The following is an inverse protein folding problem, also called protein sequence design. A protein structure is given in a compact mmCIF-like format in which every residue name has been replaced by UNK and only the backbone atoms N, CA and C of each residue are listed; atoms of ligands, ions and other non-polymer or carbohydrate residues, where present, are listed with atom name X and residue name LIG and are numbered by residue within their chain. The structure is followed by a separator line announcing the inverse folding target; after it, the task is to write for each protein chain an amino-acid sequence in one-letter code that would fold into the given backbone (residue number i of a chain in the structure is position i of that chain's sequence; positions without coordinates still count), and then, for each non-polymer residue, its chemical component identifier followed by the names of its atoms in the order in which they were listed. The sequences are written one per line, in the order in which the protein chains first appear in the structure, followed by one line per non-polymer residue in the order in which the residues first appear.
data_IF_190327502594
#
_entry.id   IF_190327502594
#
_cell.length_a   1.000
_cell.length_b   1.000
_cell.length_c   1.000
_cell.angle_alpha   90.00
_cell.angle_beta   90.00
_cell.angle_gamma   90.00
#
_symmetry.space_group_name_H-M   'P 1'
#
loop_
_entity.id
_entity.type
_entity.pdbx_description
1 polymer ?
#
# COMPACT_ATOMS: atom_id res chain seq x y z
N UNK A 1 -33.84 8.56 17.26
CA UNK A 1 -32.77 8.11 17.03
C UNK A 1 -31.71 8.17 15.98
N UNK A 2 -32.24 8.68 14.86
CA UNK A 2 -31.60 8.93 13.96
C UNK A 2 -30.34 10.32 13.71
N UNK A 3 -30.75 11.07 14.64
CA UNK A 3 -29.78 12.36 15.56
C UNK A 3 -28.03 11.68 16.19
N UNK A 4 -28.26 10.53 16.98
CA UNK A 4 -27.43 10.18 17.81
C UNK A 4 -26.01 9.56 16.72
N UNK A 5 -26.68 8.81 15.92
CA UNK A 5 -25.75 8.01 15.56
C UNK A 5 -24.32 9.26 14.20
N UNK A 6 -25.16 10.14 13.78
CA UNK A 6 -24.56 11.10 13.16
C UNK A 6 -23.33 11.64 13.89
N UNK A 7 -23.14 11.61 15.23
CA UNK A 7 -22.37 12.65 15.94
C UNK A 7 -21.18 11.70 15.93
N UNK A 8 -20.72 10.77 16.42
CA UNK A 8 -19.40 9.92 16.23
C UNK A 8 -18.53 9.72 15.17
N UNK A 9 -19.84 9.29 14.35
CA UNK A 9 -19.08 9.09 12.79
C UNK A 9 -18.65 10.53 12.09
N UNK A 10 -19.75 11.52 12.05
CA UNK A 10 -19.16 13.20 12.04
C UNK A 10 -17.59 13.53 12.64
N UNK A 11 -17.87 13.75 14.11
CA UNK A 11 -16.58 13.64 14.63
C UNK A 11 -15.61 13.12 14.08
N UNK A 12 -14.98 11.56 14.18
CA UNK A 12 -14.18 10.97 13.67
C UNK A 12 -14.06 10.90 11.83
N UNK A 13 -14.89 11.70 11.40
CA UNK A 13 -14.67 12.20 9.82
C UNK A 13 -14.10 13.51 9.59
N UNK A 14 -14.70 14.17 10.75
CA UNK A 14 -14.33 15.75 10.97
C UNK A 14 -12.57 15.86 11.30
N UNK A 15 -12.25 14.50 12.27
CA UNK A 15 -10.78 14.67 12.69
C UNK A 15 -10.21 14.43 11.28
N UNK A 16 -10.42 13.27 10.40
CA UNK A 16 -9.95 13.07 9.04
C UNK A 16 -9.97 13.52 8.46
N UNK A 17 -11.04 14.73 8.31
CA UNK A 17 -10.71 15.56 7.33
C UNK A 17 -9.29 17.00 7.20
N UNK A 18 -9.64 17.08 8.97
CA UNK A 18 -8.61 18.58 9.77
C UNK A 18 -7.21 17.35 9.31
N UNK A 19 -6.82 16.21 9.36
CA UNK A 19 -5.80 15.55 9.11
C UNK A 19 -5.15 15.69 7.85
N UNK A 20 -5.96 15.84 6.66
CA UNK A 20 -6.02 15.50 5.21
C UNK A 20 -5.48 17.09 5.38
N UNK A 21 -6.61 18.06 5.70
CA UNK A 21 -5.96 19.31 5.79
C UNK A 21 -4.35 19.40 5.91
N UNK A 22 -3.62 19.23 7.10
CA UNK A 22 -2.69 19.25 7.43
C UNK A 22 -1.72 18.45 6.72
N UNK A 23 -2.28 17.39 5.74
CA UNK A 23 -1.24 16.55 4.94
C UNK A 23 -1.00 17.27 3.74
N UNK A 24 -2.09 17.91 3.16
CA UNK A 24 -2.26 18.87 1.57
C UNK A 24 -1.43 20.12 2.34
N UNK A 25 -1.34 20.42 3.01
CA UNK A 25 -0.30 21.95 3.88
C UNK A 25 1.14 21.92 3.58
N UNK A 26 1.46 20.58 4.59
CA UNK A 26 3.00 20.30 4.29
C UNK A 26 3.43 19.83 3.27
N UNK A 27 2.74 18.88 2.62
CA UNK A 27 2.90 18.56 1.40
C UNK A 27 3.01 20.10 0.32
N UNK A 28 2.98 21.05 0.29
CA UNK A 28 2.91 22.63 0.00
C UNK A 28 4.17 23.20 0.30
N UNK A 29 5.15 22.55 1.64
CA UNK A 29 6.51 23.26 2.23
C UNK A 29 7.35 22.84 1.13
N UNK A 30 7.93 23.48 0.65
CA UNK A 30 9.46 23.30 -0.30
C UNK A 30 10.42 23.05 0.50
N UNK A 31 11.18 21.85 -0.05
CA UNK A 31 12.71 21.62 0.66
C UNK A 31 13.30 22.95 0.44
N UNK A 32 14.15 23.65 1.17
CA UNK A 32 15.64 24.53 1.43
C UNK A 32 16.64 24.08 0.44
N UNK A 33 16.95 25.35 -0.41
CA UNK A 33 18.36 25.36 -1.22
C UNK A 33 18.25 24.18 -2.28
N UNK A 34 17.30 23.94 -2.56
CA UNK A 34 16.67 22.56 -3.86
C UNK A 34 16.15 23.96 -5.06
N UNK A 35 16.65 23.40 -6.13
CA UNK A 35 16.05 24.48 -7.74
C UNK A 35 15.01 22.98 -8.20
N UNK A 36 13.93 23.86 -7.91
CA UNK A 36 12.33 23.73 -8.27
C UNK A 36 12.48 23.15 -9.97
N UNK A 37 13.28 24.10 -10.66
CA UNK A 37 13.26 24.51 -12.28
C UNK A 37 14.14 23.85 -12.59
N UNK A 38 15.25 22.42 -12.04
CA UNK A 38 15.45 21.85 -13.07
C UNK A 38 14.91 20.42 -13.55
N UNK A 39 14.69 20.54 -14.88
CA UNK A 39 13.75 19.49 -15.55
C UNK A 39 14.42 18.00 -15.42
N UNK A 40 15.89 18.43 -15.69
CA UNK A 40 16.39 16.35 -15.81
C UNK A 40 16.35 15.73 -14.37
N UNK A 41 16.06 16.23 -13.44
CA UNK A 41 15.40 15.57 -12.22
C UNK A 41 14.53 14.30 -12.24
N UNK A 42 13.29 14.52 -13.39
CA UNK A 42 12.08 13.72 -13.65
C UNK A 42 12.47 12.46 -14.73
N UNK A 43 13.74 12.55 -15.12
CA UNK A 43 14.19 11.49 -16.20
C UNK A 43 14.52 10.29 -15.98
N UNK A 44 13.51 9.19 -15.57
CA UNK A 44 14.65 7.99 -16.10
C UNK A 44 14.23 6.90 -14.62
N UNK A 45 15.10 6.98 -14.23
CA UNK A 45 15.17 6.22 -12.86
C UNK A 45 14.09 7.03 -11.46
N UNK A 46 14.17 8.14 -11.67
CA UNK A 46 13.76 9.45 -10.28
C UNK A 46 12.43 9.65 -11.00
N UNK A 47 11.89 9.68 -12.59
CA UNK A 47 9.61 9.04 -12.85
C UNK A 47 9.43 7.75 -11.89
N UNK A 48 10.01 6.89 -11.78
CA UNK A 48 9.72 5.85 -10.92
C UNK A 48 9.18 5.78 -9.51
N UNK A 49 10.53 6.55 -8.95
CA UNK A 49 10.67 6.84 -7.37
C UNK A 49 9.82 7.75 -7.05
N UNK A 50 9.20 9.16 -7.97
CA UNK A 50 8.39 9.95 -8.22
C UNK A 50 6.78 9.07 -8.17
N UNK A 51 6.62 7.98 -8.95
CA UNK A 51 5.29 7.61 -9.29
C UNK A 51 5.07 6.45 -7.81
N UNK A 52 6.29 5.84 -7.27
CA UNK A 52 5.92 5.10 -6.05
C UNK A 52 5.90 5.64 -4.90
N UNK A 53 6.40 6.87 -4.65
CA UNK A 53 6.12 7.59 -3.71
C UNK A 53 4.79 8.17 -3.47
N UNK A 54 4.15 8.53 -4.69
CA UNK A 54 3.02 9.46 -4.77
C UNK A 54 2.10 8.37 -4.49
N UNK A 55 2.10 6.51 -4.39
CA UNK A 55 1.61 5.89 -4.15
C UNK A 55 1.60 5.21 -2.03
N UNK A 56 2.52 6.15 -2.02
CA UNK A 56 2.59 6.21 -0.74
C UNK A 56 2.30 7.19 0.41
N UNK A 57 1.55 8.24 -0.14
CA UNK A 57 1.36 9.52 0.64
C UNK A 57 2.61 10.57 0.42
N UNK A 58 3.55 10.18 -0.53
CA UNK A 58 4.95 11.41 -0.84
C UNK A 58 4.64 11.99 -2.25
N UNK A 59 5.14 13.04 -2.37
CA UNK A 59 5.44 13.92 -3.94
C UNK A 59 6.24 14.26 -4.24
N UNK A 60 7.65 13.28 -4.89
CA UNK A 60 9.22 13.54 -4.80
C UNK A 60 8.59 15.05 -5.91
N UNK A 61 7.44 15.17 -7.01
CA UNK A 61 7.74 16.01 -7.84
C UNK A 61 7.58 17.80 -7.31
N UNK A 62 7.02 17.13 -5.83
CA UNK A 62 7.34 19.19 -5.54
C UNK A 62 8.41 19.42 -4.73
N UNK A 63 9.02 18.08 -4.72
CA UNK A 63 10.38 18.21 -3.38
C UNK A 63 9.95 18.87 -1.91
N UNK A 64 8.62 18.46 -1.42
CA UNK A 64 8.19 18.88 -0.41
C UNK A 64 8.76 18.12 1.19
N UNK A 65 8.30 18.44 1.71
CA UNK A 65 8.43 18.03 3.19
C UNK A 65 8.18 16.63 3.15
N UNK A 66 6.85 16.26 3.10
CA UNK A 66 6.26 15.10 2.98
C UNK A 66 6.88 14.07 0.91
N UNK A 67 7.96 14.33 0.56
CA UNK A 67 8.31 13.72 -0.75
C UNK A 67 8.53 12.24 -0.60
N UNK A 68 9.18 11.92 0.47
CA UNK A 68 9.29 10.48 0.84
C UNK A 68 7.74 9.50 0.86
N UNK A 69 7.11 10.76 1.70
CA UNK A 69 5.61 10.16 2.02
C UNK A 69 5.92 8.77 3.12
N UNK A 70 5.01 7.81 3.24
CA UNK A 70 4.85 6.85 4.25
C UNK A 70 5.84 5.64 3.98
N UNK A 71 6.92 5.78 2.92
CA UNK A 71 7.46 4.48 1.89
C UNK A 71 8.46 4.30 3.24
N UNK A 72 9.11 4.99 3.66
CA UNK A 72 10.22 4.01 4.86
C UNK A 72 9.41 3.39 5.58
N UNK A 73 8.07 3.60 6.17
CA UNK A 73 7.26 3.08 6.98
C UNK A 73 6.57 1.72 6.10
N UNK A 74 6.03 1.42 5.11
CA UNK A 74 5.57 0.08 4.72
C UNK A 74 6.47 -0.24 4.41
N UNK A 75 7.81 -0.37 3.95
CA UNK A 75 8.85 -1.00 3.52
C UNK A 75 9.53 -1.54 4.89
N UNK A 76 9.61 -0.86 5.83
CA UNK A 76 9.79 -1.62 7.30
C UNK A 76 9.01 -2.37 7.80
N UNK A 77 7.33 -1.77 7.14
CA UNK A 77 6.34 -3.06 7.64
C UNK A 77 6.37 -4.45 6.85
N UNK A 78 6.55 -4.18 5.89
CA UNK A 78 6.58 -5.50 5.02
C UNK A 78 8.31 -6.27 5.54
N UNK A 79 9.05 -5.65 5.40
CA UNK A 79 10.57 -6.21 6.20
C UNK A 79 9.95 -7.17 7.20
N UNK A 80 9.63 -6.26 8.62
CA UNK A 80 9.07 -6.94 9.49
C UNK A 80 8.41 -8.31 9.64
N UNK A 81 7.16 -8.09 8.48
CA UNK A 81 6.30 -9.23 8.37
C UNK A 81 6.80 -10.34 7.59
N UNK A 82 7.93 -10.41 7.07
CA UNK A 82 8.84 -11.64 6.90
C UNK A 82 9.93 -11.73 7.46
N UNK A 83 10.31 -10.93 8.58
CA UNK A 83 11.21 -11.54 9.43
C UNK A 83 10.08 -12.24 10.49
N UNK A 84 8.69 -12.21 10.45
CA UNK A 84 8.02 -12.72 11.52
C UNK A 84 7.61 -13.79 11.60
N UNK A 85 8.11 -14.16 10.10
CA UNK A 85 8.71 -16.15 9.69
C UNK A 85 9.36 -16.59 10.16
N UNK A 86 10.27 -15.78 11.34
CA UNK A 86 11.78 -16.36 12.34
C UNK A 86 11.40 -15.79 13.35
N UNK A 87 10.57 -17.29 14.32
CA UNK A 87 10.53 -17.34 15.45
C UNK A 87 11.33 -16.40 16.42
N UNK A 88 12.26 -16.44 16.15
CA UNK A 88 13.21 -15.75 17.14
C UNK A 88 13.66 -13.89 17.42
N UNK A 89 13.10 -13.61 15.88
CA UNK A 89 12.54 -12.01 15.92
C UNK A 89 12.08 -11.39 16.05
N UNK A 90 10.41 -12.62 17.03
CA UNK A 90 9.55 -12.03 17.07
C UNK A 90 8.95 -12.18 18.52
N UNK A 91 10.17 -12.85 19.02
CA UNK A 91 9.92 -13.33 20.48
C UNK A 91 9.43 -11.71 21.38
N UNK A 92 8.73 -11.06 22.10
CA UNK A 92 8.28 -10.51 23.20
C UNK A 92 7.26 -9.60 22.84
N UNK A 93 6.55 -8.62 23.84
CA UNK A 93 5.23 -8.25 23.63
C UNK A 93 5.19 -7.23 22.82
N UNK A 94 3.75 -6.87 22.54
CA UNK A 94 3.58 -6.47 21.22
C UNK A 94 4.57 -5.02 20.94
N UNK A 95 4.45 -4.05 22.16
CA UNK A 95 5.15 -2.88 22.53
C UNK A 95 6.76 -2.74 22.30
N UNK A 96 7.48 -4.00 22.29
CA UNK A 96 8.93 -4.02 21.82
C UNK A 96 8.90 -4.48 20.25
N UNK A 97 8.07 -4.94 19.71
CA UNK A 97 7.75 -4.95 17.80
C UNK A 97 7.63 -3.97 17.30
N UNK A 98 6.50 -3.03 18.08
CA UNK A 98 6.57 -1.72 17.56
C UNK A 98 7.85 -1.09 17.53
N UNK A 99 8.50 -1.53 18.80
CA UNK A 99 9.60 -0.09 18.40
C UNK A 99 10.66 -0.93 17.40
N UNK A 100 10.93 -1.33 17.58
CA UNK A 100 12.02 -2.72 16.68
C UNK A 100 11.53 -2.37 15.05
N UNK A 101 10.18 -2.42 14.67
CA UNK A 101 10.30 -1.64 13.27
C UNK A 101 10.21 -0.13 13.36
N UNK A 102 10.04 0.91 14.30
CA UNK A 102 10.28 2.02 14.15
C UNK A 102 12.10 2.18 14.22
N UNK A 103 12.41 1.16 14.73
CA UNK A 103 13.85 1.61 14.51
C UNK A 103 14.53 0.78 13.16
N UNK A 104 13.75 0.04 12.59
CA UNK A 104 14.08 -0.26 10.80
C UNK A 104 13.57 0.30 10.09
N UNK A 105 12.00 1.26 10.34
CA UNK A 105 11.63 2.52 9.81
C UNK A 105 12.19 3.56 9.56
N UNK A 106 13.19 3.58 10.41
CA UNK A 106 13.93 5.66 10.79
C UNK A 106 15.30 4.83 9.87
N UNK A 107 16.07 3.35 10.05
CA UNK A 107 17.06 2.80 8.92
C UNK A 107 16.39 3.63 7.85
N UNK A 108 16.05 2.99 6.88
CA UNK A 108 14.97 3.05 5.74
C UNK A 108 15.08 4.40 5.23
N UNK A 109 14.33 5.17 6.42
CA UNK A 109 14.20 6.59 6.40
C UNK A 109 15.33 7.22 5.99
N UNK A 110 16.24 6.94 6.72
CA UNK A 110 18.03 7.50 6.49
C UNK A 110 18.37 7.32 5.37
N UNK A 111 18.19 5.72 4.25
CA UNK A 111 18.73 5.33 3.37
C UNK A 111 17.72 5.97 1.76
N UNK A 112 16.71 6.27 2.37
CA UNK A 112 16.26 6.84 1.35
C UNK A 112 16.23 7.97 1.42
N UNK A 113 15.80 8.86 1.95
CA UNK A 113 16.07 10.19 2.36
C UNK A 113 17.41 10.84 1.50
N UNK A 114 18.78 10.03 2.29
CA UNK A 114 20.21 10.25 1.90
C UNK A 114 19.86 9.93 0.17
N UNK A 115 19.79 8.89 -0.72
CA UNK A 115 19.26 8.99 -1.97
C UNK A 115 18.78 9.64 -2.66
N UNK A 116 17.47 10.47 -1.90
CA UNK A 116 16.86 11.22 -2.59
C UNK A 116 17.43 12.96 -2.71
N UNK A 117 18.17 13.10 -1.55
CA UNK A 117 18.75 14.00 -1.35
C UNK A 117 20.31 14.49 -2.17
N UNK A 118 20.82 13.14 -2.27
CA UNK A 118 21.86 13.35 -3.15
C UNK A 118 22.10 13.48 -4.57
N UNK A 119 21.00 13.10 -4.60
CA UNK A 119 20.53 12.49 -6.34
C UNK A 119 19.82 14.34 -6.92
N UNK A 120 19.60 15.27 -5.93
CA UNK A 120 18.92 16.74 -6.21
C UNK A 120 20.04 17.49 -6.40
N UNK A 121 19.88 18.74 -7.28
CA UNK A 121 20.55 19.72 -7.77
C UNK A 121 20.66 20.65 -6.52
N UNK A 122 21.85 20.58 -5.55
CA UNK A 122 21.63 21.93 -4.55
C UNK A 122 22.43 23.10 -5.32
N UNK A 123 21.67 24.48 -4.57
CA UNK A 123 22.45 25.56 -5.44
C UNK A 123 22.30 26.51 -3.80
N UNK A 124 23.61 26.37 -3.25
CA UNK A 124 23.37 26.89 -2.27
C UNK A 124 24.51 28.30 -1.75
N UNK A 125 24.38 28.90 -1.16
CA UNK A 125 26.01 29.66 -1.23
C UNK A 125 26.62 28.94 0.63
N UNK A 126 25.80 28.40 1.03
CA UNK A 126 26.25 27.35 2.38
C UNK A 126 27.11 26.34 2.04
N UNK A 127 27.70 25.39 2.89
CA UNK A 127 28.47 24.00 2.62
C UNK A 127 27.66 23.19 2.27
N UNK A 128 27.93 22.68 1.05
CA UNK A 128 26.76 21.71 0.45
C UNK A 128 26.99 20.83 0.93
N UNK A 129 27.62 20.31 2.39
CA UNK A 129 27.40 18.93 3.34
C UNK A 129 26.38 19.27 4.45
N UNK A 130 26.57 20.87 4.70
CA UNK A 130 25.32 21.24 6.03
C UNK A 130 23.70 21.46 5.16
N UNK A 131 24.15 21.07 4.15
CA UNK A 131 22.48 21.27 2.80
C UNK A 131 22.21 20.04 2.84
N UNK A 132 23.00 19.01 2.87
CA UNK A 132 22.41 17.65 2.61
C UNK A 132 22.32 17.03 4.01
N UNK A 133 22.97 17.52 4.79
CA UNK A 133 22.50 17.03 6.40
C UNK A 133 21.00 17.94 6.70
N UNK A 134 20.68 18.73 6.53
CA UNK A 134 19.26 19.69 6.95
C UNK A 134 18.35 19.12 5.99
N UNK A 135 18.17 18.51 4.79
CA UNK A 135 17.53 18.21 3.84
C UNK A 135 17.20 16.45 4.03
N UNK A 136 18.51 15.72 4.40
CA UNK A 136 17.79 14.52 4.80
C UNK A 136 17.16 14.25 6.44
N UNK A 137 17.46 15.07 7.13
CA UNK A 137 16.74 15.33 8.26
C UNK A 137 15.69 15.48 8.34
N UNK A 138 15.10 16.48 7.32
CA UNK A 138 13.81 17.42 6.92
C UNK A 138 12.75 16.44 6.50
N UNK A 139 13.41 15.38 5.72
CA UNK A 139 13.02 14.27 4.90
C UNK A 139 12.39 13.56 5.83
N UNK A 140 13.51 13.24 6.37
CA UNK A 140 13.09 12.10 7.76
C UNK A 140 12.23 12.91 8.78
N UNK A 141 12.26 13.80 9.30
CA UNK A 141 11.61 14.44 10.44
C UNK A 141 9.76 14.09 9.59
N UNK A 142 9.72 14.80 8.13
CA UNK A 142 8.68 14.74 7.49
C UNK A 142 7.83 13.43 7.36
N UNK A 143 8.36 12.35 7.06
CA UNK A 143 7.90 11.16 7.17
C UNK A 143 7.58 10.76 8.18
N UNK A 144 8.50 10.67 9.46
CA UNK A 144 7.87 10.28 11.04
C UNK A 144 6.63 11.07 11.09
N UNK A 145 6.37 12.48 10.84
CA UNK A 145 5.26 13.11 11.06
C UNK A 145 3.88 12.86 10.16
N UNK A 146 3.92 11.90 9.14
CA UNK A 146 3.37 12.03 8.25
C UNK A 146 3.00 10.13 9.23
N UNK A 147 3.80 9.35 9.48
CA UNK A 147 3.41 8.18 10.49
C UNK A 147 2.74 8.66 11.75
N UNK A 148 3.05 9.38 12.11
CA UNK A 148 2.49 9.82 13.71
C UNK A 148 0.63 10.70 12.77
N UNK A 149 0.79 11.39 11.97
CA UNK A 149 -0.36 11.64 11.61
C UNK A 149 -1.46 10.12 11.07
N UNK A 150 -1.18 9.36 10.64
CA UNK A 150 -1.83 7.94 10.03
C UNK A 150 -1.71 7.76 11.65
N UNK A 151 -1.07 7.44 12.83
CA UNK A 151 -1.79 6.68 14.27
C UNK A 151 -2.54 7.44 14.80
N UNK A 152 -2.31 9.41 14.67
CA UNK A 152 -3.48 9.87 15.28
C UNK A 152 -4.95 9.30 14.08
N UNK A 153 -4.93 9.58 12.85
CA UNK A 153 -5.65 9.15 12.40
C UNK A 153 -6.47 7.83 12.78
N UNK A 154 -5.91 6.95 12.93
CA UNK A 154 -5.58 5.56 13.19
C UNK A 154 -6.89 5.30 14.22
N UNK A 155 -6.55 6.05 15.62
CA UNK A 155 -7.31 5.86 16.62
C UNK A 155 -8.37 7.02 17.14
N UNK A 156 -8.29 7.99 16.35
CA UNK A 156 -9.38 8.95 16.38
C UNK A 156 -9.96 9.42 14.99
N UNK A 157 -9.85 9.36 13.75
CA UNK A 157 -10.52 9.46 12.53
C UNK A 157 -10.71 8.03 12.27
N UNK A 158 -10.71 7.71 10.70
CA UNK A 158 -11.39 6.97 9.79
C UNK A 158 -10.29 6.73 9.13
N UNK A 159 -10.06 5.09 8.47
CA UNK A 159 -8.80 5.34 7.58
C UNK A 159 -7.40 5.20 8.00
N UNK A 160 -6.94 5.69 9.38
CA UNK A 160 -5.57 5.53 9.23
C UNK A 160 -4.24 5.94 8.25
N UNK A 161 -3.30 5.25 8.23
CA UNK A 161 -2.73 5.55 6.33
C UNK A 161 -3.34 5.24 5.35
N UNK A 162 -4.11 5.05 5.22
CA UNK A 162 -5.24 4.17 3.84
C UNK A 162 -5.41 5.33 3.58
N UNK A 163 -6.08 6.44 4.43
CA UNK A 163 -7.06 7.96 4.02
C UNK A 163 -6.00 8.29 3.29
N UNK A 164 -4.59 8.66 3.97
CA UNK A 164 -3.37 9.85 3.38
C UNK A 164 -2.82 9.28 2.18
N UNK A 165 -2.64 8.05 1.39
CA UNK A 165 -2.84 7.41 0.91
C UNK A 165 -3.61 7.40 -0.48
N UNK A 166 -4.70 7.24 0.02
CA UNK A 166 -6.20 7.63 -0.69
C UNK A 166 -5.77 8.50 -0.99
N UNK A 167 -6.11 9.65 -0.41
CA UNK A 167 -5.65 11.68 -1.15
C UNK A 167 -5.00 11.85 -1.75
N UNK A 168 -3.67 10.97 -1.54
CA UNK A 168 -2.38 11.11 -2.42
C UNK A 168 -2.56 10.75 -3.70
N UNK A 169 -3.40 9.24 -4.05
CA UNK A 169 -3.36 9.18 -5.67
C UNK A 169 -4.31 9.89 -5.96
N UNK A 170 -5.55 10.43 -5.22
CA UNK A 170 -6.83 10.98 -5.83
C UNK A 170 -5.91 12.18 -6.71
N UNK A 171 -5.24 13.41 -5.51
CA UNK A 171 -4.50 14.53 -6.06
C UNK A 171 -3.50 13.80 -7.36
N UNK A 172 -2.70 13.20 -7.05
CA UNK A 172 -1.41 12.88 -7.97
C UNK A 172 -2.10 12.23 -9.13
N UNK A 173 -2.78 11.23 -9.23
CA UNK A 173 -2.96 10.51 -10.39
C UNK A 173 -3.68 10.91 -12.03
N UNK A 174 -4.58 12.02 -11.63
CA UNK A 174 -5.27 12.66 -12.94
C UNK A 174 -4.18 13.31 -13.41
N UNK A 175 -3.26 14.05 -12.55
CA UNK A 175 -2.12 14.79 -13.75
C UNK A 175 -1.48 13.97 -14.30
N UNK A 176 -0.76 13.02 -14.15
CA UNK A 176 -0.17 11.69 -14.44
C UNK A 176 -0.39 10.85 -15.83
N UNK A 177 -1.95 10.89 -15.60
CA UNK A 177 -2.66 10.24 -16.48
C UNK A 177 -2.81 11.73 -17.81
N UNK A 178 -3.18 12.51 -17.40
CA UNK A 178 -3.08 13.74 -18.34
C UNK A 178 -1.55 13.64 -19.44
N UNK A 179 -0.96 14.05 -18.51
CA UNK A 179 -0.02 13.82 -19.02
C UNK A 179 0.90 13.13 -19.68
N UNK A 180 0.17 12.03 -19.28
CA UNK A 180 0.92 10.74 -20.41
C UNK A 180 0.17 10.85 -21.57
N UNK A 181 -1.11 11.48 -21.77
CA UNK A 181 -2.05 11.38 -22.92
C UNK A 181 -1.65 12.30 -23.91
N UNK A 182 -0.86 13.50 -23.04
CA UNK A 182 -0.62 14.63 -23.63
C UNK A 182 1.08 14.40 -24.84
N UNK A 183 1.49 13.56 -24.14
CA UNK A 183 3.06 13.11 -24.26
C UNK A 183 2.80 12.20 -25.47
N UNK A 184 1.99 11.16 -25.47
CA UNK A 184 2.29 10.22 -26.37
C UNK A 184 1.07 10.40 -27.78
N UNK A 185 0.08 11.61 -27.65
CA UNK A 185 -0.58 12.21 -28.70
C UNK A 185 -1.67 11.47 -29.17
N UNK A 186 -2.23 10.89 -27.62
CA UNK A 186 -2.77 9.29 -28.36
C UNK A 186 -4.42 10.43 -29.15
N UNK A 187 -4.88 9.65 -29.85
CA UNK A 187 -6.19 9.82 -30.13
C UNK A 187 -7.07 10.01 -29.55
N UNK A 188 -8.05 10.57 -29.74
CA UNK A 188 -9.11 10.86 -28.64
C UNK A 188 -10.08 9.55 -28.49
N UNK A 189 -9.97 8.84 -29.64
CA UNK A 189 -11.10 7.80 -29.64
C UNK A 189 -10.26 6.39 -28.51
N UNK A 190 -8.74 6.28 -29.07
CA UNK A 190 -8.20 5.05 -27.84
C UNK A 190 -8.45 5.81 -26.11
N UNK A 191 -8.39 7.30 -26.45
CA UNK A 191 -9.08 7.43 -24.77
C UNK A 191 -10.03 6.89 -24.52
N UNK A 192 -11.12 7.34 -25.06
CA UNK A 192 -12.56 6.69 -24.48
C UNK A 192 -12.24 5.51 -24.29
N UNK A 193 -11.38 4.47 -25.47
CA UNK A 193 -11.57 2.86 -25.55
C UNK A 193 -11.11 2.76 -23.80
N UNK A 194 -9.56 3.32 -23.36
CA UNK A 194 -8.89 2.96 -22.75
C UNK A 194 -10.08 3.81 -21.21
N UNK A 195 -10.48 4.38 -21.45
CA UNK A 195 -11.71 4.77 -20.37
C UNK A 195 -12.99 3.26 -19.84
N UNK A 196 -13.23 2.74 -20.87
CA UNK A 196 -14.26 1.93 -21.39
C UNK A 196 -13.85 0.59 -20.36
N UNK A 197 -12.57 -0.18 -20.89
CA UNK A 197 -11.62 -0.78 -20.38
C UNK A 197 -11.74 -0.95 -18.78
N UNK A 198 -11.36 0.72 -18.19
CA UNK A 198 -10.49 1.15 -17.19
C UNK A 198 -12.02 0.55 -16.24
N UNK A 199 -13.16 1.07 -16.65
CA UNK A 199 -14.43 1.27 -16.52
C UNK A 199 -15.11 -0.49 -16.19
N UNK A 200 -14.88 -1.42 -17.52
CA UNK A 200 -15.06 -3.25 -16.58
C UNK A 200 -14.14 -3.45 -16.07
N UNK A 201 -12.94 -2.86 -16.01
CA UNK A 201 -12.06 -3.67 -14.60
C UNK A 201 -12.22 -3.28 -13.84
N UNK A 202 -12.65 -1.99 -13.35
CA UNK A 202 -13.05 -1.08 -12.04
C UNK A 202 -14.69 -2.09 -11.50
N UNK A 203 -15.38 -2.51 -12.69
CA UNK A 203 -16.81 -3.31 -12.44
C UNK A 203 -16.27 -4.89 -11.56
N UNK A 204 -15.16 -5.24 -12.74
CA UNK A 204 -15.08 -6.66 -12.48
C UNK A 204 -14.63 -7.05 -11.03
N UNK A 205 -13.41 -5.66 -10.61
CA UNK A 205 -12.99 -5.75 -9.25
C UNK A 205 -13.87 -5.05 -7.96
N UNK A 206 -14.92 -4.39 -8.19
CA UNK A 206 -16.09 -4.40 -7.11
C UNK A 206 -16.40 -6.07 -7.36
N UNK A 207 -17.07 -6.24 -8.37
CA UNK A 207 -17.99 -7.79 -7.90
C UNK A 207 -16.65 -8.99 -7.10
N UNK A 208 -15.91 -9.02 -7.72
CA UNK A 208 -14.61 -10.06 -6.68
C UNK A 208 -14.64 -9.89 -5.63
N UNK A 209 -14.29 -7.94 -5.11
CA UNK A 209 -13.88 -7.44 -3.29
C UNK A 209 -15.18 -7.65 -3.21
N UNK A 210 -16.52 -7.95 -3.75
CA UNK A 210 -17.48 -8.05 -2.33
C UNK A 210 -18.28 -9.65 -2.95
N UNK A 211 -17.63 -10.58 -3.49
CA UNK A 211 -17.19 -11.97 -3.53
C UNK A 211 -17.19 -12.27 -1.99
N UNK A 212 -18.03 -13.05 -1.00
CA UNK A 212 -17.65 -13.51 -0.11
C UNK A 212 -18.08 -15.63 -0.76
N UNK A 213 -17.16 -15.92 0.08
CA UNK A 213 -17.28 -17.97 0.39
C UNK A 213 -17.82 -18.20 1.89
N UNK A 214 -18.87 -18.90 1.83
CA UNK A 214 -19.61 -19.26 2.87
C UNK A 214 -19.05 -20.45 3.26
N UNK A 215 -18.90 -20.87 4.49
CA UNK A 215 -18.53 -21.76 5.25
C UNK A 215 -19.55 -21.97 6.42
N UNK A 216 -20.68 -23.21 6.15
CA UNK A 216 -21.38 -23.45 7.01
C UNK A 216 -20.59 -23.88 8.37
N UNK A 217 -21.06 -23.00 9.52
CA UNK A 217 -20.42 -23.37 10.79
C UNK A 217 -21.81 -23.73 11.75
N UNK A 218 -21.42 -24.67 12.53
CA UNK A 218 -22.60 -24.92 13.53
C UNK A 218 -21.97 -24.36 15.16
N UNK A 219 -23.12 -23.72 15.79
CA UNK A 219 -22.86 -22.95 17.19
C UNK A 219 -23.40 -24.06 17.51
N UNK A 220 -22.83 -24.24 19.14
CA UNK A 220 -23.28 -24.92 20.49
C UNK A 220 -24.47 -24.05 21.03
N UNK A 221 -25.78 -24.36 21.35
CA UNK A 221 -26.38 -23.59 22.08
C UNK A 221 -27.27 -22.74 21.05
N UNK A 222 -27.36 -22.46 20.03
CA UNK A 222 -28.01 -22.01 18.54
C UNK A 222 -29.66 -22.89 18.57
N UNK A 223 -30.62 -21.74 18.51
CA UNK A 223 -31.63 -22.74 18.28
C UNK A 223 -31.65 -23.28 16.70
N UNK A 224 -31.76 -24.28 16.25
CA UNK A 224 -32.13 -25.25 14.75
C UNK A 224 -32.49 -24.08 13.94
N UNK A 225 -33.60 -22.81 14.09
CA UNK A 225 -34.10 -21.99 13.46
C UNK A 225 -33.46 -20.80 13.03
N UNK A 226 -32.33 -20.49 13.63
CA UNK A 226 -31.13 -19.71 13.34
C UNK A 226 -29.77 -20.38 12.42
N UNK A 227 -29.85 -21.27 12.38
CA UNK A 227 -28.67 -22.53 11.76
C UNK A 227 -28.32 -22.07 10.54
N UNK A 228 -29.38 -21.08 9.69
CA UNK A 228 -29.11 -20.62 8.05
C UNK A 228 -28.34 -19.27 8.36
N UNK A 229 -28.10 -18.45 9.51
CA UNK A 229 -27.14 -17.39 9.55
C UNK A 229 -26.20 -17.89 10.34
N UNK A 230 -25.78 -19.18 10.60
CA UNK A 230 -24.63 -19.46 10.91
C UNK A 230 -23.49 -20.28 10.16
N UNK A 231 -22.93 -19.19 9.49
CA UNK A 231 -21.66 -19.41 8.35
C UNK A 231 -20.27 -18.59 8.64
N UNK A 232 -19.03 -19.12 8.14
CA UNK A 232 -17.88 -18.14 8.50
C UNK A 232 -17.96 -17.73 6.77
N UNK A 233 -17.71 -16.37 6.82
CA UNK A 233 -17.72 -15.48 5.69
C UNK A 233 -15.57 -15.51 5.37
N UNK A 234 -15.54 -15.86 4.16
CA UNK A 234 -14.16 -15.46 3.63
C UNK A 234 -14.13 -14.87 2.16
N UNK A 235 -13.25 -13.98 2.32
CA UNK A 235 -13.20 -13.15 0.69
C UNK A 235 -12.54 -14.02 -0.49
N UNK A 236 -13.12 -13.81 -1.39
CA UNK A 236 -12.24 -14.32 -2.60
C UNK A 236 -11.12 -14.23 -2.97
N UNK A 237 -10.35 -12.39 -2.54
CA UNK A 237 -9.63 -12.27 -2.47
C UNK A 237 -8.69 -11.38 -1.23
N UNK A 238 -8.33 -12.81 -0.56
CA UNK A 238 -8.07 -12.09 0.87
C UNK A 238 -6.94 -11.08 0.86
N UNK A 239 -5.76 -11.26 -0.15
CA UNK A 239 -4.83 -10.29 -0.10
C UNK A 239 -5.85 -8.89 -0.51
N UNK A 240 -6.71 -8.76 -0.92
CA UNK A 240 -7.03 -7.25 -1.79
C UNK A 240 -6.29 -6.91 -2.39
N UNK A 241 -6.45 -5.53 -2.91
CA UNK A 241 -5.30 -4.28 -3.75
C UNK A 241 -3.87 -4.58 -3.03
N UNK A 242 -3.74 -4.35 -1.12
CA UNK A 242 -2.46 -4.43 -1.03
C UNK A 242 -1.48 -4.81 -1.50
N UNK A 243 -1.42 -6.03 -1.77
CA UNK A 243 -0.04 -6.66 -2.79
C UNK A 243 0.61 -5.73 -3.86
N UNK A 244 -0.56 -5.11 -4.73
CA UNK A 244 0.24 -4.12 -5.42
C UNK A 244 0.90 -2.70 -4.87
N UNK A 245 0.40 -2.32 -3.66
CA UNK A 245 0.73 -1.39 -3.37
C UNK A 245 2.43 -1.55 -2.57
N UNK A 246 2.70 -2.74 -1.90
CA UNK A 246 3.76 -2.95 -1.54
C UNK A 246 4.47 -3.74 -2.34
N UNK A 247 4.11 -4.41 -3.46
CA UNK A 247 5.39 -4.39 -4.24
C UNK A 247 5.79 -3.28 -5.16
N UNK A 248 5.21 -2.27 -5.61
CA UNK A 248 5.50 -0.91 -5.87
C UNK A 248 7.04 -0.29 -4.91
N UNK A 249 6.28 -0.46 -3.18
CA UNK A 249 7.33 0.26 -2.61
C UNK A 249 8.90 -0.88 -2.40
N UNK A 250 8.40 -2.02 -2.41
CA UNK A 250 9.71 -2.79 -2.15
C UNK A 250 9.88 -2.86 -3.11
N UNK A 251 9.92 -2.90 -3.93
CA UNK A 251 11.46 -2.66 -5.43
C UNK A 251 11.67 -1.49 -5.68
N UNK A 252 11.21 -0.65 -4.63
CA UNK A 252 12.08 0.78 -4.53
C UNK A 252 13.12 0.77 -3.65
N UNK A 253 13.02 -0.35 -2.50
CA UNK A 253 14.69 -0.66 -1.95
C UNK A 253 15.41 -0.60 -2.29
N UNK A 254 15.95 -1.52 -3.38
CA UNK A 254 17.21 -2.24 -3.95
C UNK A 254 17.65 -1.00 -4.73
N UNK A 255 16.78 -0.22 -5.31
CA UNK A 255 16.85 1.46 -6.51
C UNK A 255 17.60 2.51 -5.15
N UNK A 256 17.33 2.37 -4.09
CA UNK A 256 17.59 3.58 -3.29
C UNK A 256 18.99 3.01 -2.59
N UNK A 257 18.89 1.83 -2.21
CA UNK A 257 20.72 1.37 -1.70
C UNK A 257 21.54 1.29 -2.84
N UNK A 258 21.46 1.31 -4.33
CA UNK A 258 22.03 1.13 -5.08
C UNK A 258 21.98 2.42 -5.64
N UNK A 259 21.40 3.28 -5.74
CA UNK A 259 21.73 4.66 -5.46
C UNK A 259 23.40 5.41 -4.46
N UNK A 260 22.80 4.57 -3.54
CA UNK A 260 23.83 5.45 -1.92
C UNK A 260 25.24 4.86 -2.69
N UNK A 261 25.29 2.82 -2.67
CA UNK A 261 26.53 2.63 -3.17
C UNK A 261 27.03 3.23 -4.28
N UNK A 262 26.35 3.83 -5.62
CA UNK A 262 27.36 3.93 -6.96
C UNK A 262 27.99 5.60 -6.25
N UNK A 263 27.47 6.48 -5.12
CA UNK A 263 28.01 7.80 -4.87
C UNK A 263 29.30 7.12 -3.76
N UNK A 264 29.57 6.14 -3.16
CA UNK A 264 30.97 5.50 -2.61
C UNK A 264 31.45 5.16 -3.59
N UNK A 265 31.50 4.55 -4.39
CA UNK A 265 32.36 4.22 -5.60
C UNK A 265 31.82 4.32 -7.17
N UNK A 266 31.96 5.66 -7.58
CA UNK A 266 30.78 6.33 -8.89
C UNK A 266 32.02 5.75 -10.29
N UNK A 267 33.03 4.76 -9.73
CA UNK A 267 33.76 4.14 -10.97
C UNK A 267 33.37 2.57 -11.20
N UNK A 268 32.13 2.01 -10.62
CA UNK A 268 32.18 0.87 -11.00
C UNK A 268 31.02 0.82 -11.67
N UNK A 269 31.06 -0.05 -13.15
CA UNK A 269 30.06 0.00 -13.98
C UNK A 269 28.71 -1.22 -13.58
N UNK A 270 29.31 -1.91 -12.63
CA UNK A 270 28.03 -2.81 -12.58
C UNK A 270 27.17 -2.01 -11.35
N UNK A 271 27.22 -0.70 -10.94
CA UNK A 271 25.80 -0.32 -10.19
C UNK A 271 25.00 0.84 -10.78
N UNK A 272 25.91 0.92 -12.27
CA UNK A 272 24.67 1.74 -13.11
C UNK A 272 24.53 0.78 -14.17
N UNK A 273 24.76 -0.53 -14.35
CA UNK A 273 24.28 -1.45 -15.38
C UNK A 273 22.83 -2.23 -14.48
N UNK A 274 23.42 -2.46 -13.10
CA UNK A 274 21.83 -3.48 -12.18
C UNK A 274 20.97 -2.02 -12.32
N UNK A 275 21.05 -0.44 -12.33
CA UNK A 275 20.35 0.62 -11.99
C UNK A 275 19.28 0.75 -13.14
N UNK A 276 20.16 0.65 -14.58
CA UNK A 276 19.63 0.39 -15.62
C UNK A 276 18.85 -0.42 -15.90
N UNK A 277 19.02 -2.17 -15.47
CA UNK A 277 18.40 -2.71 -15.54
C UNK A 277 17.14 -3.11 -14.74
N UNK A 278 17.30 -2.52 -13.87
CA UNK A 278 16.08 -2.46 -12.53
C UNK A 278 15.19 -1.52 -13.10
N UNK A 279 15.37 -0.31 -13.54
CA UNK A 279 15.00 0.72 -13.86
C UNK A 279 13.60 0.18 -14.71
N UNK A 280 12.85 0.98 -13.96
CA UNK A 280 10.72 0.19 -14.93
C UNK A 280 11.07 0.22 -16.47
N UNK A 281 10.12 -0.44 -16.93
CA UNK A 281 10.20 -0.93 -18.07
C UNK A 281 11.27 -1.79 -18.68
N UNK A 282 12.41 -2.17 -18.19
CA UNK A 282 13.26 -3.54 -18.62
C UNK A 282 12.39 -4.55 -18.26
N UNK A 283 12.93 -5.88 -18.90
CA UNK A 283 12.52 -6.95 -18.94
C UNK A 283 12.74 -7.50 -17.50
N UNK A 284 13.73 -7.16 -16.84
CA UNK A 284 14.50 -7.91 -15.62
C UNK A 284 13.55 -6.83 -14.46
N UNK A 285 12.77 -6.02 -14.35
CA UNK A 285 12.39 -5.26 -13.43
C UNK A 285 10.90 -5.90 -13.65
N UNK A 286 10.09 -5.67 -14.73
CA UNK A 286 9.02 -6.29 -14.98
C UNK A 286 8.53 -8.35 -14.51
N UNK A 287 9.51 -8.98 -14.84
CA UNK A 287 9.68 -10.11 -14.49
C UNK A 287 9.96 -10.75 -12.90
N UNK A 288 10.40 -9.02 -12.23
CA UNK A 288 10.64 -9.66 -11.29
C UNK A 288 9.91 -9.17 -10.20
N UNK A 289 8.55 -8.10 -10.87
CA UNK A 289 7.35 -7.33 -10.12
C UNK A 289 6.45 -8.32 -10.40
N UNK A 290 6.73 -9.13 -11.12
CA UNK A 290 5.30 -10.29 -11.91
C UNK A 290 5.64 -11.30 -10.37
N UNK A 291 6.93 -11.49 -10.66
CA UNK A 291 7.10 -12.57 -9.27
C UNK A 291 7.06 -11.93 -7.91
N UNK A 292 7.01 -10.75 -6.97
CA UNK A 292 6.73 -10.06 -6.10
C UNK A 292 5.61 -10.29 -6.07
N UNK A 293 4.62 -9.96 -7.07
CA UNK A 293 3.12 -9.70 -6.92
C UNK A 293 2.61 -10.91 -6.62
N UNK A 294 3.06 -12.00 -7.13
CA UNK A 294 2.36 -13.03 -7.03
C UNK A 294 2.94 -13.90 -5.36
N UNK A 295 4.11 -13.44 -4.75
CA UNK A 295 4.08 -13.88 -3.72
C UNK A 295 3.59 -13.45 -2.77
N UNK A 296 3.38 -11.41 -2.82
CA UNK A 296 2.83 -11.00 -1.43
C UNK A 296 1.76 -11.43 -2.11
N UNK A 297 0.77 -11.34 -2.53
CA UNK A 297 -0.79 -12.22 -2.62
C UNK A 297 -0.68 -13.45 -1.55
N UNK A 298 0.01 -14.12 -1.09
CA UNK A 298 0.07 -15.29 -0.68
C UNK A 298 0.70 -14.86 0.80
N UNK A 299 1.63 -14.03 0.97
CA UNK A 299 1.94 -13.27 2.14
C UNK A 299 1.16 -12.54 2.83
N UNK A 300 0.03 -11.60 1.82
CA UNK A 300 -0.94 -11.16 2.81
C UNK A 300 -2.47 -11.97 2.30
N UNK A 301 -2.41 -12.68 2.34
CA UNK A 301 -3.50 -13.85 2.49
C UNK A 301 -3.53 -14.20 3.89
N UNK A 302 -2.29 -14.80 4.27
CA UNK A 302 -1.89 -15.37 5.57
C UNK A 302 -1.36 -14.35 6.75
N UNK A 303 -1.30 -13.14 6.20
CA UNK A 303 -1.32 -12.49 7.23
C UNK A 303 -2.87 -11.39 7.60
N UNK A 304 -3.35 -11.35 6.54
CA UNK A 304 -5.15 -10.80 6.93
C UNK A 304 -5.92 -11.78 7.63
N UNK A 305 -5.77 -13.35 7.21
CA UNK A 305 -6.27 -14.38 7.73
C UNK A 305 -5.56 -15.49 8.26
N UNK A 306 -5.15 -15.66 9.59
CA UNK A 306 -4.45 -16.45 10.55
C UNK A 306 -5.21 -17.54 10.08
N UNK A 307 -5.44 -18.79 10.15
CA UNK A 307 -6.58 -20.20 10.39
C UNK A 307 -6.39 -20.37 11.77
N UNK A 308 -5.66 -20.10 12.09
CA UNK A 308 -4.58 -20.65 13.84
C UNK A 308 -5.60 -19.68 14.60
N UNK A 309 -5.67 -18.11 14.49
CA UNK A 309 -6.62 -17.58 15.26
C UNK A 309 -7.89 -17.36 15.09
N UNK A 310 -8.29 -17.74 13.68
CA UNK A 310 -10.12 -18.37 13.32
C UNK A 310 -10.68 -19.33 14.37
N UNK A 311 -9.40 -21.11 14.41
CA UNK A 311 -9.77 -21.81 14.77
C UNK A 311 -10.13 -21.54 16.21
N UNK A 312 -8.65 -20.92 16.42
CA UNK A 312 -8.84 -20.18 18.14
C UNK A 312 -10.28 -19.71 18.76
N UNK A 313 -10.19 -18.75 17.96
CA UNK A 313 -11.67 -17.88 18.04
C UNK A 313 -13.10 -18.84 17.67
N UNK A 314 -13.35 -19.99 17.14
CA UNK A 314 -14.66 -20.57 16.72
C UNK A 314 -14.26 -21.06 18.08
N UNK A 315 -13.25 -21.99 18.44
CA UNK A 315 -13.10 -22.97 20.09
C UNK A 315 -13.81 -22.34 21.00
N UNK A 316 -13.44 -21.33 21.51
CA UNK A 316 -13.37 -20.45 22.21
C UNK A 316 -15.07 -20.05 22.23
N UNK A 317 -15.65 -19.54 21.12
CA UNK A 317 -17.17 -19.09 20.64
C UNK A 317 -18.06 -20.42 20.79
N UNK A 318 -17.44 -21.69 20.59
CA UNK A 318 -18.27 -22.65 20.29
C UNK A 318 -18.88 -23.23 19.49
N UNK A 319 -18.05 -22.44 18.22
CA UNK A 319 -18.43 -22.66 16.83
C UNK A 319 -17.56 -23.63 16.64
N UNK A 320 -18.15 -24.51 15.43
CA UNK A 320 -17.60 -26.01 14.33
C UNK A 320 -17.96 -26.18 13.23
N UNK A 321 -17.04 -26.38 12.46
CA UNK A 321 -17.80 -27.05 11.40
C UNK A 321 -17.58 -28.61 11.47
N UNK A 322 -19.11 -28.87 10.96
CA UNK A 322 -19.35 -30.00 10.66
C UNK A 322 -18.57 -30.77 10.00
N UNK A 323 -18.35 -32.27 10.39
CA UNK A 323 -17.35 -33.04 10.13
C UNK A 323 -15.59 -32.86 10.25
N UNK A 324 -15.28 -31.63 10.69
CA UNK A 324 -13.90 -31.27 11.59
C UNK A 324 -13.74 -31.09 12.62
N UNK A 325 -13.06 -31.68 13.61
CA UNK A 325 -12.63 -31.15 14.70
C UNK A 325 -12.44 -29.97 15.20
N UNK A 326 -12.66 -29.55 16.13
CA UNK A 326 -12.48 -28.06 16.38
C UNK A 326 -10.94 -28.09 16.78
N UNK A 327 -9.87 -27.05 16.62
CA UNK A 327 -8.94 -26.53 16.98
C UNK A 327 -8.23 -26.68 15.67
N UNK A 328 -7.02 -27.97 15.82
CA UNK A 328 -5.69 -28.07 14.65
C UNK A 328 -6.56 -28.35 13.44
N UNK A 329 -7.19 -29.93 13.68
CA UNK A 329 -7.62 -30.11 12.20
C UNK A 329 -9.12 -28.61 11.30
N UNK A 330 -9.33 -27.81 12.20
CA UNK A 330 -10.25 -26.65 11.89
C UNK A 330 -9.13 -25.73 10.97
N UNK A 331 -7.89 -25.48 11.94
CA UNK A 331 -6.72 -24.11 11.04
C UNK A 331 -6.28 -24.67 10.03
N UNK A 332 -6.03 -26.20 9.87
CA UNK A 332 -5.54 -26.94 8.36
C UNK A 332 -6.50 -26.25 7.36
N UNK A 333 -7.97 -26.91 7.63
CA UNK A 333 -9.01 -26.84 6.96
C UNK A 333 -8.85 -24.77 6.22
N UNK A 334 -8.90 -23.98 7.20
CA UNK A 334 -9.27 -22.94 6.97
C UNK A 334 -8.06 -22.18 6.25
N UNK A 335 -6.96 -22.45 6.94
CA UNK A 335 -5.29 -22.51 5.46
C UNK A 335 -5.59 -22.92 4.08
N UNK A 336 -6.09 -24.42 3.80
CA UNK A 336 -5.93 -25.09 2.65
C UNK A 336 -6.99 -23.88 1.53
N UNK A 337 -8.13 -23.28 2.75
CA UNK A 337 -9.13 -22.93 1.88
C UNK A 337 -8.66 -21.03 1.69
N UNK A 338 -7.41 -20.61 2.71
CA UNK A 338 -7.09 -19.12 2.24
C UNK A 338 -5.86 -19.38 1.32
N UNK A 339 -4.66 -20.59 1.62
CA UNK A 339 -4.01 -20.73 0.24
C UNK A 339 -4.71 -20.94 -1.14
N UNK A 340 -6.13 -21.80 -1.66
CA UNK A 340 -6.87 -21.79 -2.60
C UNK A 340 -7.05 -20.22 -3.08
N UNK A 341 -7.71 -19.41 -2.33
CA UNK A 341 -8.09 -18.09 -2.76
C UNK A 341 -7.57 -17.32 -2.45
N UNK A 342 -5.91 -17.05 -1.94
CA UNK A 342 -4.86 -16.91 -2.31
C UNK A 342 -4.03 -16.68 -3.79
N UNK A 343 -3.99 -17.98 -3.91
CA UNK A 343 -4.13 -18.18 -5.31
C UNK A 343 -4.77 -17.82 -6.53
N UNK A 344 -6.26 -18.05 -6.14
CA UNK A 344 -7.10 -16.75 -7.18
C UNK A 344 -7.08 -15.70 -7.12
N UNK A 345 -6.45 -14.93 -6.41
CA UNK A 345 -6.04 -13.47 -6.01
C UNK A 345 -4.73 -13.22 -6.51
N UNK A 346 -3.58 -14.05 -6.27
CA UNK A 346 -2.87 -14.19 -7.39
C UNK A 346 -2.52 -13.87 -8.79
N UNK A 347 -3.64 -14.91 -9.44
CA UNK A 347 -3.79 -14.61 -10.67
C UNK A 347 -4.26 -13.84 -11.02
N UNK A 348 -5.44 -13.64 -9.96
CA UNK A 348 -6.47 -12.02 -10.79
C UNK A 348 -5.55 -10.91 -10.63
N UNK A 349 -4.72 -10.80 -9.72
CA UNK A 349 -3.90 -9.49 -9.63
C UNK A 349 -2.79 -8.94 -10.61
N UNK A 350 -2.11 -10.04 -11.19
CA UNK A 350 -0.98 -10.57 -12.21
C UNK A 350 -1.95 -10.20 -13.80
N UNK A 351 -3.47 -10.63 -13.94
CA UNK A 351 -3.88 -10.32 -15.12
C UNK A 351 -4.12 -8.54 -15.31
N UNK A 352 -4.48 -8.56 -13.80
CA UNK A 352 -5.15 -7.04 -14.00
C UNK A 352 -3.41 -5.88 -13.76
N UNK A 353 -2.88 -6.23 -12.97
CA UNK A 353 -1.77 -5.03 -12.75
C UNK A 353 -0.34 -5.46 -13.50
N UNK A 354 -0.43 -6.80 -13.75
CA UNK A 354 1.09 -7.50 -14.17
C UNK A 354 1.12 -7.78 -15.77
N UNK A 355 -0.25 -7.95 -15.93
CA UNK A 355 -0.28 -8.10 -17.64
C UNK A 355 -0.20 -6.98 -18.43
N UNK A 356 -0.65 -5.87 -18.38
CA UNK A 356 -0.82 -4.67 -18.99
C UNK A 356 1.06 -3.87 -18.60
N UNK A 357 1.62 -4.53 -17.57
CA UNK A 357 2.85 -3.80 -17.89
C UNK A 357 4.02 -4.91 -18.75
N UNK A 358 3.12 -5.76 -19.83
CA UNK A 358 4.14 -6.69 -20.43
C UNK A 358 4.28 -6.17 -21.87
N UNK A 359 3.01 -4.97 -22.19
CA UNK A 359 2.84 -4.25 -23.03
C UNK A 359 4.09 -2.68 -23.15
N UNK A 360 5.02 -2.49 -21.91
CA UNK A 360 5.91 -2.19 -21.94
C UNK A 360 7.15 -2.49 -22.19
N UNK A 361 7.36 -3.88 -22.69
CA UNK A 361 8.23 -4.64 -23.37
C UNK A 361 7.90 -4.13 -24.68
N UNK A 362 7.06 -3.94 -25.29
CA UNK A 362 7.02 -2.99 -26.46
C UNK A 362 7.42 -1.93 -27.00
N UNK A 363 6.80 -1.22 -26.19
CA UNK A 363 6.69 0.50 -26.13
C UNK A 363 7.21 1.28 -24.55
N UNK A 364 8.23 1.47 -24.43
CA UNK A 364 8.65 2.26 -22.95
C UNK A 364 7.44 3.04 -22.58
N UNK A 365 6.99 4.04 -24.14
CA UNK A 365 6.29 5.15 -23.87
C UNK A 365 4.49 4.54 -22.95
N UNK A 366 4.20 3.54 -23.27
CA UNK A 366 3.06 2.79 -22.39
C UNK A 366 3.44 2.80 -21.16
N UNK A 367 4.76 3.01 -20.32
CA UNK A 367 4.41 3.02 -19.33
C UNK A 367 3.28 3.18 -17.87
N UNK A 368 3.02 4.63 -17.50
CA UNK A 368 2.04 5.38 -17.07
C UNK A 368 0.78 4.72 -17.53
N UNK A 369 0.71 4.45 -18.55
CA UNK A 369 -1.14 4.25 -18.96
C UNK A 369 -1.07 2.39 -18.57
N UNK A 370 -0.03 1.56 -18.82
CA UNK A 370 0.02 0.42 -18.10
C UNK A 370 -0.49 0.42 -16.88
N UNK A 371 -0.11 0.76 -16.22
CA UNK A 371 0.05 1.03 -14.85
C UNK A 371 -1.35 1.66 -13.92
N UNK A 372 -2.62 2.18 -14.68
CA UNK A 372 -3.83 2.40 -14.87
C UNK A 372 -4.26 1.30 -14.08
N UNK A 373 -4.94 0.12 -14.84
CA UNK A 373 -5.30 -0.92 -14.06
C UNK A 373 -5.06 -1.55 -12.49
N UNK A 374 -3.73 -1.42 -12.70
CA UNK A 374 -2.99 -1.91 -10.84
C UNK A 374 -3.29 -0.63 -10.18
N UNK A 375 -3.13 0.78 -10.37
CA UNK A 375 -3.35 1.66 -9.36
C UNK A 375 -5.46 1.68 -9.44
N UNK A 376 -6.30 1.58 -10.17
CA UNK A 376 -7.63 1.48 -9.68
C UNK A 376 -8.34 0.39 -8.93
N UNK A 377 -6.79 -1.29 -9.28
CA UNK A 377 -7.45 -2.09 -8.24
C UNK A 377 -7.13 -1.65 -7.19
N UNK A 378 -6.02 -1.23 -6.46
CA UNK A 378 -6.13 -0.69 -5.51
C UNK A 378 -6.17 0.55 -4.22
N UNK A 379 -6.65 1.65 -5.34
CA UNK A 379 -7.50 2.45 -5.24
C UNK A 379 -8.80 2.15 -4.83
N UNK A 380 -9.66 0.89 -5.12
CA UNK A 380 -10.78 0.52 -4.92
C UNK A 380 -10.53 -0.34 -3.58
N UNK A 381 -9.31 -1.20 -3.41
CA UNK A 381 -9.41 -1.65 -2.54
C UNK A 381 -9.33 -1.27 -0.92
N UNK A 382 -8.32 0.04 -1.13
CA UNK A 382 -8.73 1.10 -0.25
C UNK A 382 -10.01 1.31 0.14
N UNK A 383 -10.76 1.76 -0.77
CA UNK A 383 -12.03 2.68 -0.57
C UNK A 383 -12.82 1.67 0.05
N UNK A 384 -12.59 -0.05 -0.18
CA UNK A 384 -13.28 -0.94 0.29
C UNK A 384 -13.34 -0.71 2.04
N UNK A 385 -11.79 -0.80 2.10
CA UNK A 385 -11.57 -0.74 3.77
C UNK A 385 -12.15 0.36 4.63
N UNK A 386 -11.60 1.52 4.00
CA UNK A 386 -12.40 2.53 4.55
C UNK A 386 -13.89 2.49 4.89
N UNK A 387 -14.69 1.49 3.61
CA UNK A 387 -15.85 1.39 3.77
C UNK A 387 -16.51 0.67 4.89
N UNK A 388 -15.70 -0.78 5.20
CA UNK A 388 -15.88 -1.40 6.06
C UNK A 388 -15.47 -1.07 7.63
N UNK A 389 -14.41 -0.15 7.99
CA UNK A 389 -14.16 0.67 8.81
C UNK A 389 -15.67 1.53 9.36
N UNK A 390 -16.06 2.59 8.61
CA UNK A 390 -17.03 3.13 8.37
C UNK A 390 -18.38 2.34 9.01
N UNK A 391 -18.90 0.71 8.08
CA UNK A 391 -19.94 0.05 8.33
C UNK A 391 -19.67 -0.59 9.68
N UNK A 392 -18.40 -1.54 10.42
CA UNK A 392 -18.33 -1.61 11.50
C UNK A 392 -18.50 -0.23 12.81
N UNK A 393 -18.09 0.91 12.79
CA UNK A 393 -18.62 1.80 13.77
C UNK A 393 -20.11 2.10 13.92
N UNK A 394 -20.39 2.44 12.09
CA UNK A 394 -22.01 2.32 12.57
C UNK A 394 -22.81 0.93 13.38
N UNK A 395 -22.58 0.30 12.73
CA UNK A 395 -22.97 -1.13 13.74
C UNK A 395 -22.93 -1.08 15.26
N UNK A 396 -21.93 -0.98 15.23
CA UNK A 396 -20.88 -0.46 16.94
C UNK A 396 -22.12 0.40 17.89
N UNK A 397 -22.77 1.57 17.08
CA UNK A 397 -23.47 2.76 17.87
C UNK A 397 -24.56 1.88 18.09
N UNK A 398 -25.39 1.35 16.77
CA UNK A 398 -26.48 0.60 16.71
C UNK A 398 -26.80 -0.18 17.47
N UNK A 399 -25.65 -1.28 18.23
CA UNK A 399 -25.75 -1.87 19.60
C UNK A 399 -25.61 -1.40 20.77
N UNK A 400 -24.52 -0.23 20.35
CA UNK A 400 -24.29 0.38 21.98
C UNK A 400 -25.24 0.79 22.89
N UNK A 401 -26.66 0.77 22.98
CA UNK A 401 -28.14 0.98 24.08
C UNK A 401 -28.31 -0.56 24.10
N UNK A 402 -27.76 -1.10 24.01
CA UNK A 402 -28.39 -2.81 24.39
C UNK A 402 -27.45 -3.30 25.36
N UNK A 403 -26.19 -2.72 25.66
CA UNK A 403 -25.24 -2.75 26.90
C UNK A 403 -25.16 -1.60 27.48
#
# INVERSE_FOLDING_TARGET
MKNIVSSIILKKLSISFFLLFIYVLGGRISLPFVDLNSRDFLGGTTAYLAFSTALTGGNLRSLSLFSIGLSPWMSAMILWKMFSFFKGLTEGGKELQDRRQMYLTLLIALIQSAAVVLSLPVQSSYSTVLVYILNISLLCAGSFFLVWLSDINASNGVGGSMLIMLTSMIINMPQDVINSIQILSIPKEIVVLMLLIALIFTYINVILYRARYRVAVNKIGLHSRFKRYSYFEMSLTPAGGMPYMYVMTFMTLPIYILMLLRMFDSHNPLYTKIIEDLNIGKPLWIYTYLFILFAFNFLFAFVNMSGEQIADSMKKSGEYIYGIYPGEETSQFINKLIFRFAFIGAVYSIVIAGLPMLFVLYDERFLRLTMIPGLLFMLLGMIFMVREELIALRLNETYKPLI
#
